data_IF_710367926896
#
_entry.id   IF_710367926896
#
_cell.length_a   1.000
_cell.length_b   1.000
_cell.length_c   1.000
_cell.angle_alpha   90.00
_cell.angle_beta   90.00
_cell.angle_gamma   90.00
#
_symmetry.space_group_name_H-M   'P 1'
#
loop_
_entity.id
_entity.type
_entity.pdbx_description
1 polymer ?
#
# COMPACT_ATOMS: atom_id res chain seq x y z
N UNK A 1 10.28 -5.52 23.06
CA UNK A 1 10.61 -4.35 22.82
C UNK A 1 11.35 -4.09 21.42
N UNK A 2 9.94 -3.78 20.57
CA UNK A 2 10.90 -3.83 19.20
C UNK A 2 11.78 -2.19 19.59
N UNK A 3 13.48 -2.88 19.04
CA UNK A 3 14.23 -1.85 18.88
C UNK A 3 14.08 -1.39 17.62
N UNK A 4 12.93 0.18 17.54
CA UNK A 4 13.09 0.71 16.23
C UNK A 4 14.03 2.01 16.13
N UNK A 5 15.33 1.54 16.59
CA UNK A 5 16.40 2.47 16.25
C UNK A 5 16.72 2.43 15.09
N UNK A 6 16.02 1.95 13.66
CA UNK A 6 16.47 1.60 12.26
C UNK A 6 15.19 2.64 11.16
N UNK A 7 13.72 2.92 12.12
CA UNK A 7 13.16 3.09 11.15
C UNK A 7 12.87 5.00 10.96
N UNK A 8 13.05 5.46 9.91
CA UNK A 8 13.87 7.22 9.42
C UNK A 8 12.23 7.62 9.06
N UNK A 9 11.61 8.79 9.37
CA UNK A 9 10.89 9.63 9.04
C UNK A 9 11.16 9.62 7.50
N UNK A 10 9.89 9.10 6.59
CA UNK A 10 10.11 9.16 5.25
C UNK A 10 10.27 7.66 5.15
N UNK A 11 10.27 6.45 5.36
CA UNK A 11 10.32 5.51 5.57
C UNK A 11 8.79 4.81 5.10
N UNK A 12 8.82 3.92 3.89
CA UNK A 12 7.48 3.03 3.43
C UNK A 12 7.02 2.05 4.27
N UNK A 13 6.56 1.40 5.23
CA UNK A 13 6.35 0.38 5.62
C UNK A 13 4.97 -0.31 4.87
N UNK A 14 5.55 -1.77 4.45
CA UNK A 14 4.58 -2.51 3.70
C UNK A 14 4.73 -3.50 5.12
N UNK A 15 3.30 -3.75 4.95
CA UNK A 15 2.56 -4.71 5.94
C UNK A 15 2.16 -5.98 5.37
N UNK A 16 2.38 -7.48 6.08
CA UNK A 16 1.33 -8.26 5.69
C UNK A 16 0.21 -8.46 7.34
N UNK A 17 -1.34 -7.92 6.90
CA UNK A 17 -2.01 -7.77 7.79
C UNK A 17 -2.33 -9.48 8.03
N UNK A 18 -2.94 -9.61 9.12
CA UNK A 18 -3.73 -10.94 9.82
C UNK A 18 -4.80 -11.19 8.79
N UNK A 19 -4.30 -12.55 8.02
CA UNK A 19 -6.07 -12.87 7.23
C UNK A 19 -6.99 -13.30 7.19
N UNK A 20 -7.68 -12.19 8.56
CA UNK A 20 -8.91 -13.24 9.13
C UNK A 20 -10.03 -11.60 9.10
N UNK A 21 -9.53 -11.54 7.71
CA UNK A 21 -10.31 -10.55 7.07
C UNK A 21 -10.28 -11.47 5.28
N UNK A 22 -11.33 -11.66 4.42
CA UNK A 22 -11.45 -11.98 3.42
C UNK A 22 -10.97 -10.90 2.55
N UNK A 23 -11.08 -9.60 2.55
CA UNK A 23 -10.44 -8.85 2.04
C UNK A 23 -8.90 -8.51 1.57
N UNK A 24 -8.21 -8.61 3.14
CA UNK A 24 -6.80 -8.45 3.03
C UNK A 24 -6.30 -10.01 2.27
N UNK A 25 -7.46 -11.13 2.40
CA UNK A 25 -6.51 -12.00 1.55
C UNK A 25 -6.90 -12.17 -0.12
N UNK A 26 -8.29 -11.50 -0.76
CA UNK A 26 -7.82 -11.28 -1.78
C UNK A 26 -7.09 -9.88 -2.34
N UNK A 27 -6.70 -8.96 -1.58
CA UNK A 27 -5.54 -8.40 -1.90
C UNK A 27 -4.55 -8.89 -1.79
N UNK A 28 -3.87 -9.93 -1.29
CA UNK A 28 -2.74 -10.37 -1.31
C UNK A 28 -2.42 -11.35 -2.60
N UNK A 29 -3.62 -11.98 -3.02
CA UNK A 29 -3.84 -12.99 -4.07
C UNK A 29 -3.81 -11.85 -5.60
N UNK A 30 -4.62 -10.79 -5.46
CA UNK A 30 -4.15 -9.96 -6.55
C UNK A 30 -3.21 -9.13 -6.55
N UNK A 31 -2.30 -9.29 -5.90
CA UNK A 31 -0.68 -8.77 -6.22
C UNK A 31 -0.19 -9.72 -6.59
N UNK A 32 -0.06 -11.04 -6.03
CA UNK A 32 0.99 -12.44 -6.59
C UNK A 32 1.24 -12.34 -8.32
N UNK A 33 2.11 -12.63 -8.27
CA UNK A 33 3.05 -12.73 -9.89
C UNK A 33 3.72 -14.37 -9.04
N UNK A 34 4.15 -14.93 -10.09
CA UNK A 34 4.98 -15.80 -10.44
C UNK A 34 5.86 -15.81 -9.95
N UNK A 35 7.03 -16.33 -9.21
CA UNK A 35 8.26 -16.22 -8.39
C UNK A 35 8.49 -15.18 -7.53
N UNK A 36 7.51 -15.05 -7.16
CA UNK A 36 7.88 -14.16 -5.73
C UNK A 36 8.16 -14.69 -4.68
N UNK A 37 8.84 -14.77 -3.56
CA UNK A 37 9.05 -15.03 -1.95
C UNK A 37 7.90 -14.65 -1.23
N UNK A 38 7.53 -15.67 -0.41
CA UNK A 38 6.34 -15.65 0.39
C UNK A 38 6.04 -14.70 1.10
N UNK A 39 7.03 -13.84 1.97
CA UNK A 39 6.48 -12.64 2.37
C UNK A 39 6.12 -11.68 1.41
N UNK A 40 6.79 -11.42 0.54
CA UNK A 40 6.48 -10.52 -0.49
C UNK A 40 5.07 -10.78 -0.58
N UNK A 41 5.02 -12.18 -1.36
CA UNK A 41 3.27 -12.52 -1.33
C UNK A 41 2.14 -12.37 -0.63
N UNK A 42 2.85 -12.03 0.90
CA UNK A 42 2.07 -12.19 1.62
C UNK A 42 1.05 -10.19 2.02
N UNK A 43 2.30 -9.47 1.94
CA UNK A 43 2.19 -7.97 1.92
C UNK A 43 0.84 -7.19 0.88
N UNK A 44 -0.12 -6.95 1.91
CA UNK A 44 -1.40 -6.53 1.62
C UNK A 44 -2.18 -5.24 1.99
N UNK A 45 -0.94 -4.80 2.76
CA UNK A 45 -0.85 -3.25 3.23
C UNK A 45 0.01 -2.18 3.46
N UNK A 46 -0.11 -1.23 3.27
CA UNK A 46 0.97 -0.40 3.18
C UNK A 46 0.75 1.34 3.95
N UNK A 47 1.75 1.65 4.56
CA UNK A 47 1.79 2.91 5.03
C UNK A 47 2.92 4.30 5.15
N UNK A 48 3.06 5.66 5.40
CA UNK A 48 4.06 6.01 5.54
C UNK A 48 4.82 6.61 6.80
N UNK A 49 5.64 6.28 7.46
CA UNK A 49 6.13 6.75 8.40
C UNK A 49 6.59 8.05 8.67
N UNK A 50 6.26 9.51 9.34
CA UNK A 50 5.82 10.89 9.37
C UNK A 50 7.11 10.36 10.40
N UNK A 51 7.33 10.60 11.32
CA UNK A 51 8.26 10.52 12.68
C UNK A 51 7.46 10.93 13.54
N UNK A 52 7.84 10.64 14.75
CA UNK A 52 7.37 11.40 15.65
C UNK A 52 6.29 10.10 16.23
N UNK A 53 7.05 8.69 16.17
CA UNK A 53 5.84 7.96 16.28
C UNK A 53 4.75 7.84 15.82
N UNK A 54 4.73 7.92 14.46
CA UNK A 54 3.04 8.55 13.66
C UNK A 54 3.23 8.01 12.20
N UNK A 55 2.20 7.38 11.91
CA UNK A 55 2.05 6.71 10.63
C UNK A 55 0.97 7.14 9.80
N UNK A 56 1.15 7.63 8.82
CA UNK A 56 -0.28 8.26 7.82
C UNK A 56 -0.76 7.07 6.97
N UNK A 57 -1.87 6.16 6.65
CA UNK A 57 -2.22 5.42 6.29
C UNK A 57 -4.11 5.54 5.73
N UNK A 58 -3.96 4.71 4.82
CA UNK A 58 -5.63 4.83 4.46
C UNK A 58 -6.03 3.83 4.35
N UNK A 59 -7.17 3.53 5.57
CA UNK A 59 -7.88 2.50 6.18
C UNK A 59 -9.55 1.87 5.41
N UNK A 60 -9.62 0.94 5.41
CA UNK A 60 -10.98 1.02 4.51
C UNK A 60 -12.11 1.47 5.32
N UNK A 61 -12.00 1.32 7.28
CA UNK A 61 -12.82 1.47 8.00
C UNK A 61 -13.02 3.71 7.97
N UNK A 62 -11.98 4.53 8.32
CA UNK A 62 -11.68 5.57 8.38
C UNK A 62 -10.96 6.48 7.10
N UNK A 63 -10.89 5.94 6.35
CA UNK A 63 -10.03 6.66 5.00
C UNK A 63 -8.60 7.06 5.91
N UNK A 64 -8.15 8.19 5.52
CA UNK A 64 -6.64 8.66 5.33
C UNK A 64 -6.93 9.48 6.91
N UNK A 65 -5.94 8.16 8.09
CA UNK A 65 -6.06 8.42 9.18
C UNK A 65 -4.05 8.59 9.60
N UNK A 66 -4.34 9.18 11.04
CA UNK A 66 -2.90 9.03 11.42
C UNK A 66 -3.04 7.89 12.55
N UNK A 67 -2.54 7.55 12.76
CA UNK A 67 -2.06 6.67 14.00
C UNK A 67 -0.20 6.22 14.57
N UNK A 68 -0.26 5.85 15.54
CA UNK A 68 0.74 5.20 16.32
C UNK A 68 1.26 4.20 15.71
N UNK A 69 2.82 4.35 15.24
CA UNK A 69 3.62 3.11 14.69
C UNK A 69 4.25 1.97 15.66
N UNK A 70 3.51 2.10 16.74
CA UNK A 70 3.32 0.90 17.42
C UNK A 70 2.15 -0.24 17.13
N UNK A 71 0.93 0.83 17.57
CA UNK A 71 0.10 -0.07 17.28
C UNK A 71 -0.03 -0.45 15.51
N UNK A 72 0.16 0.05 14.45
CA UNK A 72 0.41 0.08 13.08
C UNK A 72 1.78 -1.19 13.00
N UNK A 73 2.55 -1.35 13.60
CA UNK A 73 3.43 -2.28 13.34
C UNK A 73 3.04 -3.17 13.94
N UNK A 74 2.13 -3.76 15.60
CA UNK A 74 1.50 -4.82 15.91
C UNK A 74 0.47 -5.23 15.07
N UNK A 75 0.00 -4.44 14.14
CA UNK A 75 -1.21 -5.36 13.81
C UNK A 75 -0.80 -6.08 12.05
N UNK A 76 0.47 -6.14 12.17
CA UNK A 76 0.66 -7.08 11.13
C UNK A 76 1.40 -7.93 11.17
N UNK A 77 1.65 -9.37 10.95
CA UNK A 77 2.74 -10.36 10.98
C UNK A 77 4.38 -10.44 10.00
N UNK A 78 3.86 -9.60 9.58
CA UNK A 78 5.37 -9.16 8.82
C UNK A 78 5.39 -7.81 8.62
N UNK A 79 6.27 -7.00 8.97
CA UNK A 79 6.64 -5.82 8.36
C UNK A 79 7.70 -5.36 7.95
N UNK A 80 7.95 -4.82 6.82
CA UNK A 80 8.85 -5.03 5.68
C UNK A 80 9.33 -3.36 5.49
N UNK A 81 10.34 -2.32 5.67
CA UNK A 81 10.29 -1.06 5.74
C UNK A 81 11.66 -0.83 4.17
N UNK A 82 10.31 0.36 3.24
CA UNK A 82 11.39 0.55 2.39
C UNK A 82 11.53 2.55 2.15
N UNK A 83 13.44 2.08 2.35
CA UNK A 83 13.79 3.68 2.18
C UNK A 83 14.39 4.11 0.96
N UNK A 84 13.48 5.25 0.49
CA UNK A 84 14.19 5.37 -0.55
C UNK A 84 15.39 6.33 -0.79
N UNK A 85 16.17 6.67 -2.04
CA UNK A 85 17.45 7.62 -1.54
C UNK A 85 16.89 9.08 -1.72
N UNK A 86 15.97 9.40 -2.24
CA UNK A 86 15.96 11.00 -3.07
C UNK A 86 15.43 12.10 -1.70
N UNK A 87 15.83 12.65 -0.86
CA UNK A 87 14.97 13.21 0.10
C UNK A 87 14.26 14.55 -0.40
N UNK A 88 14.38 14.96 -1.16
CA UNK A 88 13.52 16.26 -1.86
C UNK A 88 12.21 15.07 -1.97
N UNK A 89 12.38 14.23 -3.10
CA UNK A 89 10.57 13.00 -2.59
C UNK A 89 10.42 13.38 -1.73
N UNK A 90 11.10 12.56 -0.42
CA UNK A 90 10.44 12.33 0.86
C UNK A 90 10.06 13.56 1.11
N UNK A 91 10.46 14.53 1.44
CA UNK A 91 10.14 15.80 2.08
C UNK A 91 9.10 16.31 1.42
N UNK A 92 8.76 16.42 -0.01
CA UNK A 92 7.39 16.36 -0.49
C UNK A 92 6.36 15.61 -0.38
N UNK A 93 6.64 13.98 -0.33
CA UNK A 93 6.06 12.96 -0.10
C UNK A 93 5.18 12.95 1.76
N UNK A 94 5.81 13.68 2.65
CA UNK A 94 5.72 14.34 3.72
C UNK A 94 4.71 15.17 4.07
N UNK A 95 4.64 16.29 3.12
CA UNK A 95 3.94 17.39 3.23
C UNK A 95 2.39 16.61 2.34
N UNK A 96 2.80 16.37 0.96
CA UNK A 96 1.49 15.31 0.15
C UNK A 96 0.75 14.79 1.12
N UNK A 97 1.27 13.91 2.01
CA UNK A 97 0.54 12.78 2.46
C UNK A 97 -0.46 13.44 3.70
N UNK A 98 -0.19 14.18 4.64
CA UNK A 98 -0.23 15.55 5.44
C UNK A 98 -1.56 16.28 4.87
N UNK A 99 -1.71 16.44 3.89
CA UNK A 99 -3.05 17.00 3.08
C UNK A 99 -3.65 16.17 2.68
N UNK A 100 -3.56 15.24 2.82
CA UNK A 100 -4.51 13.52 2.64
C UNK A 100 -5.46 13.61 3.99
N UNK A 101 -5.14 13.67 4.97
CA UNK A 101 -5.63 13.38 6.12
C UNK A 101 -7.80 13.82 6.39
N UNK A 102 -8.01 12.61 6.53
CA UNK A 102 -9.30 12.90 6.49
C UNK A 102 -10.32 12.59 5.12
N UNK A 103 -9.34 12.10 4.18
CA UNK A 103 -9.78 11.98 2.77
C UNK A 103 -10.71 10.72 2.98
N UNK A 104 -11.57 10.52 2.22
CA UNK A 104 -12.04 8.95 2.37
C UNK A 104 -11.35 7.91 1.73
N UNK A 105 -11.76 6.20 2.24
CA UNK A 105 -11.35 5.88 1.60
C UNK A 105 -11.74 5.19 0.05
N UNK A 106 -10.95 4.66 -1.28
CA UNK A 106 -11.36 4.42 -2.33
C UNK A 106 -11.97 3.42 -2.17
N UNK A 107 -13.06 2.79 -2.05
CA UNK A 107 -13.56 1.12 -2.11
C UNK A 107 -13.57 0.86 -3.55
N UNK A 108 -13.74 1.89 -4.34
CA UNK A 108 -13.89 1.28 -5.91
C UNK A 108 -12.52 0.92 -6.65
N UNK A 109 -11.45 1.04 -6.15
CA UNK A 109 -10.21 1.03 -7.06
C UNK A 109 -10.29 1.79 -7.86
N UNK A 110 -11.30 2.39 -8.59
CA UNK A 110 -10.85 2.70 -10.30
C UNK A 110 -10.24 4.17 -9.72
N UNK A 111 -9.38 4.58 -10.94
CA UNK A 111 -8.56 5.91 -11.13
C UNK A 111 -9.72 7.37 -11.03
N UNK A 112 -9.59 8.18 -10.57
CA UNK A 112 -10.11 9.22 -10.64
C UNK A 112 -11.08 9.18 -9.47
N UNK A 113 -11.64 8.20 -8.72
CA UNK A 113 -12.62 7.76 -8.18
C UNK A 113 -12.09 8.92 -6.44
N UNK A 114 -12.76 9.33 -5.66
CA UNK A 114 -12.60 10.12 -4.59
C UNK A 114 -11.85 9.06 -3.57
N UNK A 115 -11.07 9.80 -2.51
CA UNK A 115 -10.11 9.38 -1.56
C UNK A 115 -8.92 8.19 -2.48
N UNK A 116 -7.95 7.19 -1.67
CA UNK A 116 -7.20 6.48 -1.22
C UNK A 116 -7.67 5.31 -1.29
N UNK A 117 -6.99 4.47 -1.73
CA UNK A 117 -6.60 3.18 -1.04
C UNK A 117 -4.86 2.90 -0.51
N UNK A 118 -4.77 2.25 0.23
CA UNK A 118 -3.55 2.00 0.73
C UNK A 118 -2.06 2.29 -0.09
N UNK A 119 -2.02 1.57 -1.22
CA UNK A 119 -0.86 2.21 -2.13
C UNK A 119 -1.18 3.05 -3.00
N UNK A 120 -2.08 3.74 -3.46
CA UNK A 120 -2.54 4.60 -4.32
C UNK A 120 -2.27 6.05 -3.39
N UNK A 121 -2.35 6.31 -1.53
CA UNK A 121 -1.93 7.20 -1.01
C UNK A 121 -0.61 7.50 -1.43
N UNK A 122 0.25 6.39 -1.41
CA UNK A 122 1.47 6.25 -1.48
C UNK A 122 2.22 6.81 -2.63
N UNK A 123 1.26 6.28 -4.04
CA UNK A 123 1.94 6.85 -4.92
C UNK A 123 1.61 7.96 -5.54
N UNK A 124 0.25 8.46 -5.09
CA UNK A 124 0.04 10.16 -4.70
C UNK A 124 0.76 11.11 -4.13
N UNK A 125 1.58 10.51 -2.54
CA UNK A 125 2.15 10.93 -1.90
C UNK A 125 3.60 11.19 -2.91
N UNK A 126 4.12 10.65 -3.54
CA UNK A 126 5.59 9.89 -4.12
C UNK A 126 5.34 10.65 -5.46
N UNK A 127 6.03 12.06 -5.72
CA UNK A 127 6.14 12.50 -6.92
C UNK A 127 7.47 12.76 -7.20
N UNK A 128 7.95 13.00 -8.67
CA UNK A 128 9.33 13.44 -8.71
C UNK A 128 8.90 15.17 -8.71
N UNK A 129 10.21 15.66 -8.57
CA UNK A 129 10.01 17.83 -8.75
C UNK A 129 9.55 17.94 -9.94
N UNK A 130 9.34 17.30 -11.08
CA UNK A 130 8.27 17.64 -12.15
C UNK A 130 7.36 17.35 -11.90
N UNK A 131 6.32 16.12 -11.36
CA UNK A 131 5.55 15.90 -10.51
C UNK A 131 5.40 14.71 -11.19
N UNK A 132 5.79 13.80 -11.68
CA UNK A 132 5.53 12.74 -12.27
C UNK A 132 5.55 11.46 -11.17
N UNK A 133 4.76 10.26 -11.30
CA UNK A 133 4.54 9.71 -10.66
C UNK A 133 6.17 9.08 -10.61
N UNK A 134 6.41 9.07 -8.79
CA UNK A 134 8.07 8.20 -8.25
C UNK A 134 7.91 6.77 -8.73
N UNK A 135 6.81 6.12 -8.13
CA UNK A 135 6.63 4.27 -8.52
C UNK A 135 6.07 4.56 -9.82
N UNK A 136 6.21 3.35 -10.92
CA UNK A 136 5.56 2.92 -11.71
C UNK A 136 3.97 2.56 -11.67
N UNK A 137 3.01 2.80 -12.03
CA UNK A 137 1.62 2.26 -12.05
C UNK A 137 1.38 0.80 -12.56
N UNK A 138 0.73 0.05 -12.66
CA UNK A 138 0.41 -0.99 -13.23
C UNK A 138 -0.97 -1.09 -13.82
N UNK A 139 -1.49 -2.41 -14.41
CA UNK A 139 -2.55 -2.46 -14.87
C UNK A 139 -2.95 -3.46 -13.83
N UNK A 140 -4.12 -3.35 -12.90
CA UNK A 140 -4.26 -3.86 -11.74
C UNK A 140 -4.94 -4.87 -12.34
N UNK A 141 -5.05 -6.23 -11.65
CA UNK A 141 -5.52 -8.04 -11.40
C UNK A 141 -6.15 -7.77 -10.48
N UNK A 142 -7.60 -8.25 -10.53
CA UNK A 142 -8.28 -8.69 -9.93
C UNK A 142 -8.83 -10.67 -9.86
N UNK A 143 -7.65 -10.67 -10.78
CA UNK A 143 -7.83 -12.71 -11.42
C UNK A 143 -7.16 -13.35 -10.08
N UNK A 144 -7.53 -14.61 -10.39
CA UNK A 144 -6.61 -15.79 -9.03
C UNK A 144 -5.48 -16.12 -10.51
N UNK A 145 -4.26 -16.14 -10.22
CA UNK A 145 -3.10 -16.51 -11.50
C UNK A 145 -3.09 -17.61 -12.11
N UNK A 146 -3.90 -19.17 -11.13
CA UNK A 146 -4.33 -20.42 -11.71
C UNK A 146 -5.01 -20.73 -12.75
N UNK A 147 -6.21 -20.03 -12.34
CA UNK A 147 -7.45 -20.17 -13.30
C UNK A 147 -7.75 -18.94 -13.97
N UNK A 148 -7.02 -17.93 -13.99
CA UNK A 148 -7.68 -16.74 -14.62
C UNK A 148 -8.79 -16.45 -14.77
N UNK A 149 -9.30 -16.69 -13.42
CA UNK A 149 -10.70 -16.31 -13.24
C UNK A 149 -10.63 -15.13 -12.51
N UNK A 150 -11.45 -13.99 -12.52
CA UNK A 150 -11.91 -13.33 -11.43
C UNK A 150 -11.93 -13.95 -10.17
N UNK A 151 -11.29 -13.58 -8.89
CA UNK A 151 -11.72 -13.87 -7.38
C UNK A 151 -13.34 -14.01 -7.12
N UNK A 152 -13.89 -14.80 -6.55
CA UNK A 152 -15.39 -14.83 -6.39
C UNK A 152 -15.31 -13.54 -5.25
N UNK A 153 -14.16 -13.48 -4.09
CA UNK A 153 -14.34 -12.09 -3.49
C UNK A 153 -14.81 -11.15 -4.13
N UNK A 154 -13.87 -10.52 -5.30
CA UNK A 154 -14.39 -8.88 -6.16
C UNK A 154 -15.26 -9.31 -6.86
N UNK A 155 -16.03 -10.49 -7.06
CA UNK A 155 -17.57 -10.33 -7.72
C UNK A 155 -18.68 -9.68 -6.98
N UNK A 156 -18.54 -10.79 -5.67
CA UNK A 156 -19.32 -10.36 -4.56
C UNK A 156 -19.19 -8.54 -4.26
N UNK A 157 -17.65 -8.34 -4.18
CA UNK A 157 -17.70 -6.83 -3.33
C UNK A 157 -18.20 -5.80 -4.41
N UNK A 158 -17.51 -6.23 -5.99
CA UNK A 158 -18.21 -5.04 -6.37
C UNK A 158 -19.99 -5.31 -7.10
N UNK A 159 -20.21 -6.39 -6.93
CA UNK A 159 -21.24 -6.63 -7.09
C UNK A 159 -22.32 -5.75 -5.52
N UNK A 160 -21.60 -5.87 -4.61
CA UNK A 160 -22.47 -4.95 -3.46
C UNK A 160 -21.90 -3.13 -3.63
N UNK A 161 -21.02 -2.85 -4.18
CA UNK A 161 -21.11 -1.60 -4.52
C UNK A 161 -22.07 -1.08 -5.57
N UNK A 162 -22.05 -1.64 -6.45
CA UNK A 162 -22.81 -1.54 -7.80
C UNK A 162 -22.25 -0.93 -8.65
N UNK A 163 -20.79 -1.42 -8.86
CA UNK A 163 -19.52 -0.83 -9.70
C UNK A 163 -19.11 -1.91 -10.40
N UNK A 164 -18.27 -1.76 -11.55
CA UNK A 164 -17.70 -2.51 -12.30
C UNK A 164 -16.46 -2.95 -12.10
N UNK A 165 -15.87 -3.80 -12.23
CA UNK A 165 -14.08 -4.12 -11.89
C UNK A 165 -13.29 -3.64 -12.68
N UNK A 166 -12.33 -3.04 -11.83
CA UNK A 166 -11.34 -2.19 -12.69
C UNK A 166 -10.57 -3.10 -13.55
N UNK A 167 -10.48 -3.92 -14.12
CA UNK A 167 -9.45 -5.08 -14.57
C UNK A 167 -8.68 -4.62 -15.22
N UNK A 168 -7.44 -4.46 -15.10
CA UNK A 168 -6.54 -3.37 -16.08
C UNK A 168 -6.19 -2.10 -16.50
N UNK A 169 -7.04 -1.57 -15.35
CA UNK A 169 -6.63 -0.36 -14.97
C UNK A 169 -5.68 0.19 -14.24
N UNK A 170 -5.08 1.65 -15.04
CA UNK A 170 -3.84 1.68 -14.00
C UNK A 170 -3.73 1.70 -12.46
N UNK A 171 -3.31 1.35 -12.18
CA UNK A 171 -3.02 1.30 -10.18
C UNK A 171 -1.92 1.10 -10.01
N UNK A 172 -2.22 0.95 -8.86
CA UNK A 172 -1.00 0.49 -7.38
C UNK A 172 -1.12 -0.56 -6.81
N UNK A 173 -0.22 -1.32 -6.26
CA UNK A 173 -0.38 -2.31 -5.61
C UNK A 173 0.79 -2.68 -4.30
N UNK A 174 0.69 -2.96 -2.96
CA UNK A 174 1.74 -2.48 -1.94
C UNK A 174 3.16 -3.12 -2.36
N UNK A 175 2.66 -5.06 -3.02
CA UNK A 175 3.40 -6.29 -3.64
C UNK A 175 4.08 -4.94 -4.85
N UNK A 176 3.71 -4.48 -5.94
CA UNK A 176 4.17 -4.16 -7.16
C UNK A 176 5.09 -3.42 -6.30
N UNK A 177 4.58 -2.09 -5.20
CA UNK A 177 5.50 -0.73 -4.76
C UNK A 177 6.67 -1.30 -4.34
N UNK A 178 6.75 -2.55 -3.65
CA UNK A 178 7.95 -3.67 -2.99
C UNK A 178 8.72 -3.70 -3.89
N UNK A 179 8.51 -4.00 -5.00
CA UNK A 179 9.02 -5.28 -6.15
C UNK A 179 9.93 -4.02 -6.73
N UNK A 180 9.57 -3.22 -6.68
CA UNK A 180 10.48 -1.71 -7.44
C UNK A 180 11.73 -1.34 -6.67
N UNK A 181 12.72 -2.28 -6.94
CA UNK A 181 13.51 -2.41 -5.49
C UNK A 181 14.42 -1.37 -6.07
N UNK A 182 14.67 -0.97 -7.34
CA UNK A 182 16.11 -0.01 -7.73
C UNK A 182 15.83 1.15 -7.05
N UNK A 183 14.26 1.28 -6.21
CA UNK A 183 13.75 2.73 -6.41
C UNK A 183 14.29 2.89 -4.69
N UNK A 184 14.22 1.91 -4.61
CA UNK A 184 14.94 1.75 -2.64
C UNK A 184 16.38 2.08 -2.18
N UNK A 185 16.83 2.78 -1.54
CA UNK A 185 18.53 3.07 -0.77
C UNK A 185 18.69 1.49 -0.31
N UNK A 186 17.43 0.94 0.78
CA UNK A 186 17.41 -0.05 1.77
C UNK A 186 16.15 -0.18 1.80
N UNK A 187 16.13 -1.88 2.01
CA UNK A 187 14.96 -2.34 1.84
C UNK A 187 15.23 -3.54 3.60
N UNK A 188 14.64 -3.37 4.61
CA UNK A 188 14.59 -4.02 5.78
C UNK A 188 13.66 -4.84 6.22
N UNK A 189 13.32 -6.12 6.90
CA UNK A 189 12.52 -6.74 7.49
C UNK A 189 12.56 -6.10 9.07
N UNK A 190 11.59 -5.77 9.50
CA UNK A 190 11.11 -5.97 11.13
C UNK A 190 11.27 -7.55 11.59
N UNK A 191 11.86 -7.87 12.36
CA UNK A 191 11.36 -8.83 13.21
C UNK A 191 11.16 -8.25 14.63
#
# INVERSE_FOLDING_TARGET
>A
VLKNNNIQCGDIIFQSLKKNNAFNGAVSLSGAVPKIDEITKSINHVGLYIGNNTVIEATQNYGVIEQSLTNFICAAKHNIIGRIHDLVVIQNALRRVKKCLGSPYNHSFHPYADGFYCSELITYAFKTEQGNNYFALYPMNFKDLATNEILSYWIDYYRDLNQIIPQHELGSHPQQLLRQRHLFKTILTLE
#
